data_IF_975781280126
#
_entry.id   IF_975781280126
#
_cell.length_a   1.000
_cell.length_b   1.000
_cell.length_c   1.000
_cell.angle_alpha   90.00
_cell.angle_beta   90.00
_cell.angle_gamma   90.00
#
_symmetry.space_group_name_H-M   'P 1'
#
loop_
_entity.id
_entity.type
_entity.pdbx_description
1 polymer ?
#
# COMPACT_ATOMS: atom_id res chain seq x y z
N UNK A 1 -10.59 -4.46 -25.22
CA UNK A 1 -10.49 -5.59 -24.08
C UNK A 1 -9.28 -6.09 -24.37
N UNK A 2 -8.60 -5.61 -23.54
CA UNK A 2 -6.93 -5.87 -23.21
C UNK A 2 -6.98 -7.39 -23.40
N UNK A 3 -6.48 -8.36 -23.83
CA UNK A 3 -6.26 -9.42 -23.93
C UNK A 3 -5.44 -9.66 -22.28
N UNK A 4 -6.13 -10.72 -21.85
CA UNK A 4 -5.37 -11.03 -20.02
C UNK A 4 -4.27 -12.16 -20.49
N UNK A 5 -3.09 -11.94 -20.00
CA UNK A 5 -2.11 -12.38 -20.11
C UNK A 5 -2.48 -13.90 -18.63
N UNK A 6 -2.24 -14.67 -19.32
CA UNK A 6 -2.07 -15.75 -18.16
C UNK A 6 -1.10 -16.62 -17.80
N UNK A 7 -0.54 -16.72 -16.93
CA UNK A 7 0.72 -17.76 -16.73
C UNK A 7 0.42 -18.56 -15.79
N UNK A 8 1.36 -19.65 -15.66
CA UNK A 8 1.30 -19.92 -14.50
C UNK A 8 2.75 -20.60 -13.53
N UNK A 9 2.08 -20.86 -12.15
CA UNK A 9 3.40 -20.88 -11.00
C UNK A 9 4.17 -21.93 -11.26
N UNK A 10 5.39 -21.42 -11.21
CA UNK A 10 6.22 -22.65 -11.26
C UNK A 10 6.89 -23.03 -10.27
N UNK A 11 7.19 -22.02 -9.04
CA UNK A 11 7.35 -22.07 -7.81
C UNK A 11 7.24 -21.35 -7.00
N UNK A 12 7.01 -21.72 -5.50
CA UNK A 12 6.61 -20.71 -4.34
C UNK A 12 7.46 -21.51 -3.15
N UNK A 13 8.35 -19.92 -2.82
CA UNK A 13 9.27 -20.03 -1.41
C UNK A 13 8.43 -18.95 -0.59
N UNK A 14 7.53 -19.33 0.10
CA UNK A 14 7.35 -18.69 1.37
C UNK A 14 6.84 -17.41 0.49
N UNK A 15 6.57 -15.98 0.69
CA UNK A 15 5.69 -15.11 0.04
C UNK A 15 6.06 -14.34 -1.16
N UNK A 16 6.86 -15.44 -1.74
CA UNK A 16 7.79 -15.27 -2.93
C UNK A 16 7.29 -16.24 -4.28
N UNK A 17 7.00 -16.37 -5.20
CA UNK A 17 6.24 -16.62 -6.20
C UNK A 17 6.96 -16.39 -7.59
N UNK A 18 7.80 -17.82 -8.47
CA UNK A 18 8.22 -17.28 -9.53
C UNK A 18 6.75 -18.10 -10.50
N UNK A 19 6.41 -17.40 -11.87
CA UNK A 19 5.36 -16.93 -12.47
C UNK A 19 5.91 -17.19 -13.80
N UNK A 20 5.33 -18.27 -14.42
CA UNK A 20 5.36 -18.30 -16.03
C UNK A 20 4.81 -17.49 -17.14
N UNK A 21 5.14 -17.23 -17.88
CA UNK A 21 4.17 -16.79 -19.07
C UNK A 21 4.52 -17.10 -20.64
N UNK A 22 3.61 -16.44 -20.91
CA UNK A 22 4.38 -17.35 -22.31
C UNK A 22 4.84 -15.85 -23.44
N UNK A 23 5.62 -16.24 -24.20
CA UNK A 23 6.50 -15.23 -25.16
C UNK A 23 5.55 -14.04 -25.86
N UNK A 24 5.74 -13.10 -25.30
CA UNK A 24 5.26 -11.80 -25.54
C UNK A 24 4.14 -11.59 -24.60
N UNK A 25 3.81 -12.12 -23.63
CA UNK A 25 2.85 -11.73 -22.69
C UNK A 25 3.61 -11.52 -20.95
N UNK A 26 4.81 -10.95 -21.15
CA UNK A 26 5.72 -11.19 -19.76
C UNK A 26 4.86 -9.60 -19.05
N UNK A 27 3.92 -9.54 -17.95
CA UNK A 27 3.53 -8.70 -16.93
C UNK A 27 4.61 -7.55 -16.84
N UNK A 28 4.38 -6.62 -16.73
CA UNK A 28 5.27 -5.21 -16.70
C UNK A 28 5.52 -5.33 -14.96
N UNK A 29 6.60 -4.42 -14.49
CA UNK A 29 7.16 -4.40 -13.19
C UNK A 29 6.20 -3.70 -12.50
N UNK A 30 5.79 -4.20 -11.22
CA UNK A 30 4.53 -3.72 -10.27
C UNK A 30 3.27 -3.99 -10.40
N UNK A 31 3.27 -5.16 -11.47
CA UNK A 31 1.48 -5.04 -11.99
C UNK A 31 0.93 -6.50 -10.95
N UNK A 32 0.07 -6.55 -10.73
CA UNK A 32 -0.86 -6.88 -9.84
C UNK A 32 -1.18 -8.07 -10.59
N UNK A 33 -0.91 -9.37 -9.86
CA UNK A 33 -1.27 -11.05 -10.89
C UNK A 33 -2.52 -11.50 -10.03
N UNK A 34 -3.52 -11.37 -10.16
CA UNK A 34 -4.51 -12.44 -9.63
C UNK A 34 -4.41 -13.71 -9.69
N UNK A 35 -3.91 -14.75 -8.49
CA UNK A 35 -4.75 -16.47 -8.48
C UNK A 35 -6.17 -16.52 -7.64
N UNK A 36 -6.19 -17.67 -8.12
CA UNK A 36 -7.29 -18.38 -7.69
C UNK A 36 -6.42 -19.52 -6.43
N UNK A 37 -6.22 -19.41 -5.14
CA UNK A 37 -5.95 -20.43 -4.45
C UNK A 37 -7.02 -20.82 -3.41
N UNK A 38 -7.44 -22.26 -4.19
CA UNK A 38 -9.02 -22.60 -3.68
C UNK A 38 -9.84 -22.26 -3.43
N UNK A 39 -10.87 -20.66 -4.01
CA UNK A 39 -11.32 -19.97 -4.14
C UNK A 39 -11.24 -18.78 -3.18
N UNK A 40 -9.91 -18.70 -2.88
CA UNK A 40 -9.88 -17.57 -2.42
C UNK A 40 -8.95 -17.02 -3.05
N UNK A 41 -8.89 -15.15 -3.72
CA UNK A 41 -8.43 -14.69 -4.53
C UNK A 41 -6.61 -14.18 -3.85
N UNK A 42 -5.57 -14.66 -3.87
CA UNK A 42 -4.27 -14.44 -3.77
C UNK A 42 -4.17 -13.24 -4.89
N UNK A 43 -3.56 -12.15 -4.22
CA UNK A 43 -2.85 -10.76 -5.06
C UNK A 43 -1.55 -11.16 -5.06
N UNK A 44 -0.87 -11.17 -6.02
CA UNK A 44 1.10 -10.85 -5.59
C UNK A 44 1.19 -9.79 -6.86
N UNK A 45 1.96 -9.28 -6.61
CA UNK A 45 3.12 -7.85 -7.45
C UNK A 45 4.21 -8.51 -7.78
N UNK A 46 4.26 -8.01 -9.23
CA UNK A 46 5.68 -8.42 -10.09
C UNK A 46 6.85 -7.60 -9.45
N UNK A 47 7.94 -8.20 -8.87
CA UNK A 47 8.81 -7.69 -8.24
C UNK A 47 10.20 -7.51 -9.30
N UNK A 48 10.12 -8.65 -10.18
CA UNK A 48 11.47 -8.80 -10.76
C UNK A 48 11.10 -9.40 -11.62
N UNK A 49 11.85 -9.64 -13.11
CA UNK A 49 12.28 -10.34 -14.37
C UNK A 49 13.31 -11.40 -13.88
N UNK A 50 12.63 -12.28 -14.02
CA UNK A 50 14.45 -13.36 -13.91
C UNK A 50 14.96 -13.84 -15.39
N UNK A 51 14.10 -13.60 -16.11
CA UNK A 51 14.24 -14.62 -17.51
C UNK A 51 13.40 -15.31 -17.86
N UNK A 52 14.11 -15.97 -18.99
CA UNK A 52 12.89 -17.12 -19.45
C UNK A 52 11.77 -17.38 -19.54
N UNK A 53 11.01 -16.10 -19.84
CA UNK A 53 9.17 -15.44 -19.53
C UNK A 53 8.78 -15.93 -17.61
N UNK A 54 9.84 -15.79 -17.05
CA UNK A 54 9.57 -16.35 -15.69
C UNK A 54 9.61 -14.89 -14.85
N UNK A 55 8.28 -14.33 -14.18
CA UNK A 55 8.68 -13.01 -13.50
C UNK A 55 8.62 -13.47 -11.82
N UNK A 56 9.16 -12.83 -10.99
CA UNK A 56 9.43 -13.04 -9.33
C UNK A 56 8.52 -12.12 -8.83
N UNK A 57 7.39 -12.66 -8.39
CA UNK A 57 6.19 -11.79 -7.33
C UNK A 57 6.59 -12.19 -6.38
N UNK A 58 5.90 -11.16 -5.36
CA UNK A 58 5.26 -11.08 -4.23
C UNK A 58 3.92 -11.48 -3.59
N UNK A 59 3.97 -12.72 -3.11
CA UNK A 59 2.38 -12.35 -2.34
C UNK A 59 1.94 -11.75 -1.46
N UNK A 60 0.81 -10.46 -1.39
CA UNK A 60 0.11 -10.15 -0.91
C UNK A 60 -0.69 -10.47 0.45
N UNK A 61 -0.85 -11.64 0.20
CA UNK A 61 -1.64 -12.81 1.72
C UNK A 61 -1.03 -14.06 1.74
N UNK A 62 -1.20 -15.29 2.62
CA UNK A 62 -0.61 -16.20 2.58
C UNK A 62 -1.04 -17.65 0.96
N UNK A 63 0.03 -17.46 1.07
CA UNK A 63 0.56 -18.25 -0.12
C UNK A 63 0.39 -19.89 0.11
N UNK A 64 -0.06 -20.63 1.65
CA UNK A 64 -0.68 -21.96 1.97
C UNK A 64 -1.46 -22.38 0.94
N UNK A 65 -1.13 -23.74 0.82
CA UNK A 65 -2.22 -24.53 -0.13
C UNK A 65 -1.85 -24.47 -1.79
N UNK A 66 -1.05 -23.26 -2.33
CA UNK A 66 -1.01 -22.83 -3.62
C UNK A 66 -0.24 -23.94 -4.00
N UNK A 67 -0.65 -24.50 -5.41
CA UNK A 67 -0.08 -25.53 -6.07
C UNK A 67 0.82 -24.91 -7.03
N UNK A 68 1.84 -25.55 -7.87
CA UNK A 68 2.56 -25.32 -9.06
C UNK A 68 1.39 -25.99 -10.22
N UNK A 69 1.42 -24.90 -11.27
CA UNK A 69 0.61 -24.76 -12.16
C UNK A 69 -0.49 -24.33 -12.20
N UNK A 70 -0.79 -23.94 -11.25
CA UNK A 70 -1.97 -22.59 -10.53
C UNK A 70 -2.27 -21.52 -11.90
N UNK A 71 -3.06 -21.26 -12.71
CA UNK A 71 -2.97 -20.53 -13.43
C UNK A 71 -2.94 -18.88 -12.34
N UNK A 72 -2.66 -18.11 -13.15
CA UNK A 72 -2.22 -16.29 -12.85
C UNK A 72 -2.57 -15.69 -13.65
N UNK A 73 -3.29 -14.85 -13.56
CA UNK A 73 -4.10 -13.70 -14.39
C UNK A 73 -3.68 -12.31 -14.24
N UNK A 74 -2.53 -11.58 -14.90
CA UNK A 74 -1.34 -10.29 -14.82
C UNK A 74 -3.44 -9.13 -15.29
N UNK A 75 -3.27 -8.69 -14.55
CA UNK A 75 -4.17 -7.21 -14.05
C UNK A 75 -4.24 -6.42 -15.68
N UNK A 76 -3.06 -6.28 -16.24
CA UNK A 76 -2.42 -5.67 -16.69
C UNK A 76 -1.98 -3.30 -15.54
N UNK A 77 -2.12 -3.89 -14.60
CA UNK A 77 -1.87 -2.82 -13.28
C UNK A 77 -1.76 -2.86 -12.35
N UNK A 78 -0.87 -1.86 -11.95
CA UNK A 78 -0.52 -2.14 -10.37
C UNK A 78 -1.76 -2.39 -9.17
N UNK A 79 -1.39 -2.44 -8.53
CA UNK A 79 -2.35 -2.13 -7.30
C UNK A 79 -3.11 -0.96 -6.74
N UNK A 80 -3.83 -1.09 -6.84
CA UNK A 80 -4.84 0.20 -6.86
C UNK A 80 -5.60 -0.06 -4.93
N UNK A 81 -6.31 1.10 -5.12
CA UNK A 81 -6.38 1.57 -3.42
C UNK A 81 -7.69 2.75 -3.82
N UNK A 82 -8.87 2.70 -3.41
CA UNK A 82 -9.74 3.64 -3.29
C UNK A 82 -9.10 4.49 -2.54
N UNK A 83 -9.96 6.27 -3.13
CA UNK A 83 -9.81 7.27 -3.00
C UNK A 83 -10.43 7.99 -2.86
N UNK A 84 -10.67 9.29 -2.10
CA UNK A 84 -11.97 10.37 -1.88
C UNK A 84 -12.63 10.49 -0.63
N UNK A 85 -13.73 11.34 -0.50
CA UNK A 85 -14.50 11.64 0.72
C UNK A 85 -14.85 10.02 1.51
N UNK A 86 -15.30 9.08 0.72
CA UNK A 86 -15.99 8.22 1.15
C UNK A 86 -14.72 7.37 1.69
N UNK A 87 -14.08 7.55 2.30
CA UNK A 87 -13.06 6.85 2.17
C UNK A 87 -12.60 7.12 4.08
N UNK A 88 -12.81 8.21 4.60
CA UNK A 88 -12.92 8.72 5.63
C UNK A 88 -13.26 7.67 6.55
N UNK A 89 -12.86 7.97 8.14
CA UNK A 89 -12.94 7.03 8.84
C UNK A 89 -13.53 5.60 8.65
N UNK A 90 -13.01 5.02 7.47
CA UNK A 90 -12.78 3.37 6.76
C UNK A 90 -11.77 3.13 7.52
N UNK A 91 -11.88 1.70 7.12
CA UNK A 91 -10.74 0.93 7.95
C UNK A 91 -10.34 -0.19 6.82
N UNK A 92 -9.18 -0.10 5.87
CA UNK A 92 -8.83 -1.17 4.49
C UNK A 92 -7.91 -2.00 4.69
N UNK A 93 -7.87 -2.77 4.38
CA UNK A 93 -6.75 -3.91 4.12
C UNK A 93 -5.49 -3.35 2.94
N UNK A 94 -4.36 -3.87 2.70
CA UNK A 94 -3.17 -3.59 1.88
C UNK A 94 -4.18 -3.39 -0.19
N UNK A 95 -5.09 -4.35 -0.31
CA UNK A 95 -5.73 -4.29 -1.47
C UNK A 95 -7.11 -3.53 -1.75
N UNK A 96 -7.43 -2.21 -0.30
CA UNK A 96 -7.76 -1.13 -0.49
C UNK A 96 -9.27 -1.74 0.15
N UNK A 97 -9.70 -3.53 -0.06
CA UNK A 97 -11.11 -3.70 0.46
C UNK A 97 -11.36 -3.49 2.22
N UNK A 98 -12.36 -3.05 2.63
CA UNK A 98 -12.61 -2.51 3.63
C UNK A 98 -13.00 -3.40 4.96
N UNK A 99 -12.10 -3.78 6.26
CA UNK A 99 -11.70 -4.41 6.97
C UNK A 99 -12.78 -4.27 8.73
N UNK A 100 -13.55 -2.81 8.00
CA UNK A 100 -14.13 -2.55 9.29
C UNK A 100 -15.67 -2.97 9.23
N UNK A 101 -16.28 -4.56 8.88
CA UNK A 101 -17.47 -4.75 8.83
C UNK A 101 -18.27 -4.05 8.13
N UNK A 102 -17.97 -2.98 7.51
CA UNK A 102 -19.05 -2.08 6.55
C UNK A 102 -19.07 -2.19 4.68
N UNK A 103 -20.45 -1.61 4.04
CA UNK A 103 -20.30 -2.30 2.88
C UNK A 103 -19.00 -1.19 2.49
N UNK A 104 -18.48 -2.06 1.04
CA UNK A 104 -17.52 -1.40 0.46
C UNK A 104 -17.91 -0.11 -0.03
N UNK A 105 -17.54 1.08 0.07
CA UNK A 105 -17.48 2.61 -0.05
C UNK A 105 -17.66 2.67 -1.87
N UNK A 106 -18.20 3.70 -2.47
CA UNK A 106 -18.32 4.28 -3.99
C UNK A 106 -17.18 4.98 -4.42
N UNK A 107 -16.22 4.81 -4.39
CA UNK A 107 -14.78 5.75 -4.47
C UNK A 107 -14.61 6.76 -5.57
N UNK A 108 -14.30 7.68 -5.02
CA UNK A 108 -13.89 8.69 -6.43
C UNK A 108 -13.31 8.08 -7.38
N UNK A 109 -11.97 7.87 -7.13
CA UNK A 109 -11.46 6.96 -8.44
C UNK A 109 -10.31 5.77 -7.44
N UNK A 110 -9.72 5.41 -8.02
CA UNK A 110 -8.86 3.89 -7.33
C UNK A 110 -7.18 4.76 -7.81
N UNK A 111 -6.36 5.19 -7.08
CA UNK A 111 -5.06 5.13 -7.64
C UNK A 111 -3.93 3.97 -7.11
N UNK A 112 -2.67 3.73 -8.16
CA UNK A 112 -2.16 2.79 -7.95
C UNK A 112 -1.29 3.27 -6.79
N UNK A 113 -0.62 2.30 -5.68
CA UNK A 113 -0.48 2.58 -4.92
C UNK A 113 1.69 2.35 -4.90
N UNK A 114 2.14 2.49 -6.39
CA UNK A 114 3.10 2.48 -6.45
C UNK A 114 3.14 4.28 -7.51
N UNK A 115 3.49 5.64 -6.95
CA UNK A 115 2.84 6.82 -7.79
C UNK A 115 4.58 7.77 -7.85
N UNK A 116 4.98 8.16 -8.43
CA UNK A 116 6.07 8.72 -8.86
C UNK A 116 5.70 9.88 -7.70
N UNK A 117 6.98 10.78 -7.05
CA UNK A 117 6.79 12.13 -6.12
C UNK A 117 6.38 13.14 -7.06
N UNK A 118 6.33 14.03 -6.21
CA UNK A 118 5.55 15.49 -6.56
C UNK A 118 7.12 15.64 -7.14
N UNK A 119 6.75 16.45 -8.63
CA UNK A 119 8.04 17.33 -9.06
C UNK A 119 8.44 18.56 -8.63
N UNK A 120 9.39 18.85 -8.33
CA UNK A 120 10.19 19.92 -7.87
C UNK A 120 9.23 21.27 -7.55
N UNK A 121 8.34 21.53 -8.75
CA UNK A 121 7.95 22.81 -8.92
C UNK A 121 6.15 22.74 -8.85
N UNK A 122 6.04 20.99 -8.22
CA UNK A 122 4.97 21.56 -7.16
C UNK A 122 5.10 21.02 -5.71
N UNK A 123 6.05 21.40 -5.09
CA UNK A 123 6.86 21.76 -3.45
C UNK A 123 7.20 22.69 -3.25
N UNK A 124 6.20 22.84 -2.17
CA UNK A 124 6.50 23.98 -1.54
C UNK A 124 8.00 24.16 -0.98
N UNK A 125 8.67 25.37 -1.05
CA UNK A 125 10.08 25.64 -0.63
C UNK A 125 10.10 26.08 0.86
N UNK A 126 9.09 26.76 1.41
CA UNK A 126 8.37 27.67 2.60
C UNK A 126 8.72 26.50 3.62
N UNK A 127 9.79 26.56 4.79
CA UNK A 127 9.64 25.55 6.03
C UNK A 127 8.87 26.45 7.00
N UNK A 128 7.70 25.64 7.59
CA UNK A 128 6.51 26.07 8.60
C UNK A 128 6.56 25.27 9.80
N UNK A 129 6.46 25.76 10.78
CA UNK A 129 6.82 25.18 11.84
C UNK A 129 4.88 24.36 11.78
N UNK A 130 4.63 23.18 12.00
CA UNK A 130 4.04 22.74 12.27
C UNK A 130 3.55 22.60 14.34
N UNK A 131 2.51 23.67 14.70
CA UNK A 131 2.49 23.11 15.49
C UNK A 131 1.69 22.31 16.13
N UNK A 132 2.14 21.66 17.55
CA UNK A 132 1.71 19.91 17.64
C UNK A 132 0.70 20.86 18.95
N UNK A 133 0.62 21.59 19.64
CA UNK A 133 0.22 21.37 21.03
C UNK A 133 1.23 20.93 21.99
N UNK A 134 1.96 20.11 21.57
CA UNK A 134 2.89 19.14 22.97
C UNK A 134 4.08 20.26 23.08
N UNK A 135 4.23 20.94 24.22
CA UNK A 135 4.91 21.56 24.46
C UNK A 135 6.57 21.43 24.54
N UNK A 136 6.47 20.35 24.84
CA UNK A 136 8.18 19.44 24.66
C UNK A 136 8.42 20.11 23.27
N UNK A 137 7.31 19.21 22.38
CA UNK A 137 7.83 19.05 20.77
C UNK A 137 7.86 20.39 20.16
N UNK A 138 7.13 21.33 20.30
CA UNK A 138 7.01 22.75 19.89
C UNK A 138 8.30 24.07 20.40
N UNK A 139 8.29 23.60 21.40
CA UNK A 139 9.28 24.24 21.97
C UNK A 139 11.28 23.79 21.95
N UNK A 140 11.26 22.36 22.13
CA UNK A 140 12.67 21.81 21.48
C UNK A 140 13.05 21.00 20.37
N UNK A 141 12.05 20.47 20.03
CA UNK A 141 11.94 19.56 18.88
C UNK A 141 10.90 20.17 18.05
N UNK A 142 10.45 21.02 17.22
CA UNK A 142 9.74 22.02 16.79
C UNK A 142 9.60 20.86 15.64
N UNK A 143 8.50 20.45 15.17
CA UNK A 143 8.30 19.94 13.52
C UNK A 143 7.80 20.71 12.58
N UNK A 144 8.86 20.38 11.31
CA UNK A 144 8.18 21.15 10.31
C UNK A 144 7.50 20.62 9.26
N UNK A 145 6.23 20.73 8.62
CA UNK A 145 4.91 20.61 8.29
C UNK A 145 5.62 19.90 6.67
N UNK A 146 5.33 18.60 6.21
CA UNK A 146 5.73 17.57 5.05
C UNK A 146 7.31 17.32 5.78
N UNK A 147 7.62 17.38 7.00
CA UNK A 147 8.69 17.14 7.46
C UNK A 147 8.43 15.02 7.88
N UNK A 148 9.55 14.48 7.94
CA UNK A 148 9.63 12.81 8.40
C UNK A 148 10.10 12.82 9.90
N UNK A 149 9.38 12.55 10.67
CA UNK A 149 9.62 12.38 11.94
C UNK A 149 9.72 11.42 12.49
N UNK A 150 10.66 11.00 12.79
CA UNK A 150 10.49 9.29 14.05
C UNK A 150 10.73 9.75 15.45
N UNK A 151 9.89 8.46 15.90
CA UNK A 151 9.65 8.30 17.54
C UNK A 151 10.25 7.01 17.93
N UNK A 152 11.37 7.27 18.57
CA UNK A 152 12.10 5.67 18.83
C UNK A 152 12.39 6.09 20.48
N UNK A 153 11.71 4.73 20.79
CA UNK A 153 11.59 4.59 22.06
C UNK A 153 11.39 2.87 22.54
N UNK A 154 11.47 2.28 23.85
CA UNK A 154 11.00 0.96 23.97
C UNK A 154 9.88 1.03 24.24
N UNK A 155 9.70 -0.01 25.03
CA UNK A 155 8.15 -0.87 25.35
C UNK A 155 7.54 0.83 26.58
N UNK A 156 6.33 0.93 26.15
CA UNK A 156 5.84 1.36 27.07
C UNK A 156 6.30 2.75 27.80
N UNK A 157 7.11 3.57 26.89
CA UNK A 157 7.40 5.13 26.64
C UNK A 157 7.04 6.36 26.24
N UNK A 158 5.16 5.82 25.84
CA UNK A 158 4.53 6.75 25.24
C UNK A 158 4.44 7.24 24.29
N UNK A 159 5.30 6.63 23.28
CA UNK A 159 5.27 6.95 21.40
C UNK A 159 3.73 6.49 20.76
N UNK A 160 2.79 6.00 21.27
CA UNK A 160 1.35 5.58 21.21
C UNK A 160 -0.03 6.60 20.81
N UNK A 161 0.47 6.87 22.90
CA UNK A 161 -0.16 8.23 23.30
C UNK A 161 0.17 9.63 23.28
N UNK A 162 1.79 9.71 22.71
CA UNK A 162 2.16 11.13 21.69
C UNK A 162 1.62 10.90 20.24
N UNK A 163 1.56 9.60 19.53
CA UNK A 163 1.21 9.78 18.40
C UNK A 163 -0.49 10.05 18.65
N UNK A 164 -0.94 9.42 19.18
CA UNK A 164 -3.12 10.00 19.73
C UNK A 164 -2.77 10.80 19.59
N UNK A 165 -2.80 11.60 20.55
CA UNK A 165 -2.32 13.38 20.73
C UNK A 165 -2.01 13.95 19.32
N UNK A 166 -1.19 13.72 18.93
CA UNK A 166 -1.07 14.51 17.48
C UNK A 166 -2.25 14.66 16.26
N UNK A 167 -2.45 13.11 15.95
CA UNK A 167 -3.61 13.07 15.26
C UNK A 167 -5.07 13.44 16.19
N UNK A 168 -5.33 13.53 17.27
CA UNK A 168 -6.32 14.39 17.87
C UNK A 168 -6.46 15.49 17.55
N UNK A 169 -4.66 16.39 17.66
CA UNK A 169 -4.43 17.80 17.95
C UNK A 169 -4.64 18.37 16.11
N UNK A 170 -4.00 17.37 15.54
CA UNK A 170 -4.21 17.69 13.71
C UNK A 170 -5.83 17.82 13.18
N UNK A 171 -6.68 16.84 13.62
CA UNK A 171 -7.63 16.69 13.86
C UNK A 171 -8.84 18.22 13.93
N UNK A 172 -8.32 18.34 15.48
CA UNK A 172 -9.30 19.56 15.74
C UNK A 172 -9.17 21.07 15.48
N UNK A 173 -7.30 21.30 15.84
CA UNK A 173 -6.80 22.61 15.57
C UNK A 173 -6.59 22.61 14.03
N UNK A 174 -6.39 22.29 13.04
CA UNK A 174 -5.68 22.21 12.04
C UNK A 174 -6.70 21.76 10.87
N UNK A 175 -7.75 21.16 11.08
CA UNK A 175 -9.23 20.46 10.02
C UNK A 175 -8.06 19.73 9.25
N UNK A 176 -7.25 18.81 9.33
CA UNK A 176 -6.74 18.04 8.84
C UNK A 176 -6.89 16.63 9.42
N UNK A 177 -6.77 15.54 8.03
CA UNK A 177 -7.12 13.88 8.48
C UNK A 177 -5.85 13.47 8.69
N UNK A 178 -5.62 12.27 9.54
CA UNK A 178 -4.70 11.89 9.71
C UNK A 178 -5.11 10.52 9.03
N UNK A 179 -3.83 9.37 8.52
CA UNK A 179 -3.86 8.32 8.01
C UNK A 179 -3.40 7.40 8.69
N UNK A 180 -3.56 6.50 9.92
CA UNK A 180 -2.96 6.00 10.52
C UNK A 180 -2.53 4.17 9.55
N UNK A 181 -1.20 3.61 9.69
CA UNK A 181 -0.80 2.75 8.97
C UNK A 181 -0.05 1.58 9.55
N UNK A 182 -0.64 -0.07 9.95
CA UNK A 182 0.10 -0.82 10.96
C UNK A 182 -0.03 -2.07 10.39
#
# INVERSE_FOLDING_TARGET
MSEKHIGKVLQVIGPVLDIQFEDGQLPELLNAIEIDNHGEKLVVEVAQHTGDNVVRCIAMNSTDGLVRGTEAVDTGEPIKVPVGDQCLGRVFNLLGEPVDNKPAPAPEAYWPIHRPAPSYEEQQSTTEILETGIKVVDLICPYAKGGKIGLFGGAGVGKTVLIQELIYNIATEHNGYSVFTG
#
